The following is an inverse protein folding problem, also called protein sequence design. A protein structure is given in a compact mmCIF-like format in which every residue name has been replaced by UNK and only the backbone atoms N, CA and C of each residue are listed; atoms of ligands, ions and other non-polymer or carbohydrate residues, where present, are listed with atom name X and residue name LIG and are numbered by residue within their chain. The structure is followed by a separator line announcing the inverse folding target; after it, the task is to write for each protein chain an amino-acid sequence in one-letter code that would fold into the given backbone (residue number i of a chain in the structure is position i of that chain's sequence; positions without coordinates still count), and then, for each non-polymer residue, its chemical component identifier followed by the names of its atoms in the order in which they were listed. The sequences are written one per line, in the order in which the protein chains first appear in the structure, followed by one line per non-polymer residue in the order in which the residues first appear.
data_IF_379213049407
#
_entry.id   IF_379213049407
#
_cell.length_a   1.000
_cell.length_b   1.000
_cell.length_c   1.000
_cell.angle_alpha   90.00
_cell.angle_beta   90.00
_cell.angle_gamma   90.00
#
_symmetry.space_group_name_H-M   'P 1'
#
loop_
_entity.id
_entity.type
_entity.pdbx_description
1 polymer ?
#
# COMPACT_ATOMS: atom_id res chain seq x y z
N UNK A 1 3.47 26.51 0.52
CA UNK A 1 4.83 25.46 0.57
C UNK A 1 5.73 25.60 1.52
N UNK A 2 6.17 26.94 1.88
CA UNK A 2 6.61 27.48 3.03
C UNK A 2 6.39 27.41 4.72
N UNK A 3 5.04 27.63 4.25
CA UNK A 3 3.98 27.04 5.84
C UNK A 3 4.13 25.41 6.14
N UNK A 4 4.05 24.84 5.15
CA UNK A 4 3.89 23.03 5.40
C UNK A 4 5.12 22.96 6.16
N UNK A 5 6.75 23.50 5.33
CA UNK A 5 7.97 22.86 5.79
C UNK A 5 8.21 23.13 7.14
N UNK A 6 7.74 24.84 7.70
CA UNK A 6 7.57 24.79 8.74
C UNK A 6 7.40 24.10 9.73
N UNK A 7 6.02 22.83 9.22
CA UNK A 7 5.48 21.81 10.42
C UNK A 7 5.76 20.20 10.35
N UNK A 8 6.56 20.39 9.00
CA UNK A 8 7.28 19.43 9.36
C UNK A 8 7.43 18.65 10.36
N UNK A 9 7.59 17.20 11.08
CA UNK A 9 8.05 16.89 12.36
C UNK A 9 8.81 16.02 11.88
N UNK A 10 9.89 15.73 12.14
CA UNK A 10 11.08 14.97 11.62
C UNK A 10 10.98 13.65 12.81
N UNK A 11 10.50 13.75 13.83
CA UNK A 11 10.09 12.79 14.70
C UNK A 11 8.79 12.27 15.10
N UNK A 12 7.55 12.69 14.09
CA UNK A 12 6.60 12.18 14.15
C UNK A 12 6.52 10.84 13.08
N UNK A 13 5.94 9.96 13.64
CA UNK A 13 5.18 8.45 12.83
C UNK A 13 4.80 8.71 11.42
N UNK A 14 5.66 8.88 10.43
CA UNK A 14 4.97 8.63 8.71
C UNK A 14 4.51 7.92 8.58
N UNK A 15 3.04 7.87 7.89
CA UNK A 15 2.64 7.11 7.25
C UNK A 15 2.27 7.62 5.27
N UNK A 16 3.18 6.89 4.61
CA UNK A 16 2.60 6.96 2.96
C UNK A 16 1.66 6.61 2.24
N UNK A 17 0.70 7.26 1.39
CA UNK A 17 0.03 6.58 0.64
C UNK A 17 0.04 7.34 -0.61
N UNK A 18 0.32 6.26 -1.70
CA UNK A 18 0.72 6.89 -2.75
C UNK A 18 0.59 6.16 -4.13
N UNK A 19 -0.02 6.36 -4.95
CA UNK A 19 -0.79 5.38 -5.92
C UNK A 19 -1.27 5.98 -7.00
N UNK A 20 -1.87 5.55 -7.93
CA UNK A 20 -3.03 6.01 -9.01
C UNK A 20 -4.53 6.16 -8.12
N UNK A 21 -5.07 7.37 -8.40
CA UNK A 21 -6.20 7.69 -7.61
C UNK A 21 -7.38 7.22 -8.76
N UNK A 22 -8.16 6.47 -7.83
CA UNK A 22 -9.48 5.47 -8.61
C UNK A 22 -10.27 4.98 -7.20
N UNK A 23 -11.27 5.09 -7.83
CA UNK A 23 -12.33 4.68 -6.84
C UNK A 23 -12.06 3.94 -5.49
N UNK A 24 -12.17 2.51 -6.02
CA UNK A 24 -11.38 1.46 -5.54
C UNK A 24 -10.33 1.33 -4.82
N UNK A 25 -9.68 1.78 -4.74
CA UNK A 25 -8.32 2.11 -4.40
C UNK A 25 -8.28 3.22 -3.02
N UNK A 26 -10.10 3.25 -2.69
CA UNK A 26 -10.69 4.12 -1.77
C UNK A 26 -9.48 5.19 -0.76
N UNK A 27 -8.96 6.21 -0.97
CA UNK A 27 -7.97 7.22 -0.94
C UNK A 27 -8.48 8.33 0.43
N UNK A 28 -10.17 8.18 0.18
CA UNK A 28 -10.85 8.49 1.23
C UNK A 28 -11.36 7.83 2.61
N UNK A 29 -10.70 6.53 2.66
CA UNK A 29 -11.52 5.60 3.68
C UNK A 29 -10.68 6.04 5.26
N UNK A 30 -9.82 6.99 5.11
CA UNK A 30 -9.07 7.42 6.47
C UNK A 30 -9.89 8.82 7.00
N UNK A 31 -10.96 9.13 6.21
CA UNK A 31 -11.52 10.73 5.88
C UNK A 31 -12.63 10.68 6.31
N UNK A 32 -13.21 9.36 6.73
CA UNK A 32 -14.57 8.38 7.40
C UNK A 32 -14.95 9.05 8.70
N UNK A 33 -14.32 9.43 9.54
CA UNK A 33 -14.28 9.54 10.72
C UNK A 33 -13.49 10.89 10.89
N UNK A 34 -13.66 12.01 10.83
CA UNK A 34 -12.85 13.16 10.73
C UNK A 34 -12.21 13.64 12.62
N UNK A 35 -13.55 13.31 13.05
CA UNK A 35 -13.56 14.11 14.51
C UNK A 35 -12.84 12.94 14.67
N UNK A 36 -12.55 11.54 14.94
CA UNK A 36 -11.31 10.52 15.56
C UNK A 36 -10.28 10.67 14.37
N UNK A 37 -9.75 10.94 13.54
CA UNK A 37 -8.83 11.44 12.74
C UNK A 37 -8.19 12.91 13.75
N UNK A 38 -8.58 13.72 13.35
CA UNK A 38 -8.38 14.87 14.46
C UNK A 38 -7.71 14.34 15.86
N UNK A 39 -8.13 13.71 16.85
CA UNK A 39 -7.69 13.38 17.93
C UNK A 39 -6.18 12.34 17.87
N UNK A 40 -6.40 11.55 16.80
CA UNK A 40 -5.13 10.61 16.11
C UNK A 40 -3.83 11.77 16.08
N UNK A 41 -4.49 12.70 14.84
CA UNK A 41 -3.10 13.55 14.42
C UNK A 41 -2.76 14.21 15.29
N UNK A 42 -3.47 14.72 16.04
CA UNK A 42 -3.56 16.44 17.22
C UNK A 42 -3.02 15.71 18.24
N UNK A 43 -2.53 14.45 18.71
CA UNK A 43 -1.84 14.08 20.29
C UNK A 43 -0.20 14.43 19.42
N UNK A 44 -0.19 15.37 20.98
CA UNK A 44 0.99 15.81 20.79
C UNK A 44 2.18 15.15 21.49
N UNK A 45 1.87 14.14 22.07
CA UNK A 45 2.75 12.98 23.01
C UNK A 45 3.03 11.63 21.85
N UNK A 46 2.31 11.98 20.76
CA UNK A 46 2.62 10.48 19.60
C UNK A 46 2.14 11.24 18.50
N UNK A 47 3.09 12.33 17.78
CA UNK A 47 2.97 12.64 16.86
C UNK A 47 3.09 11.95 15.36
N UNK A 48 1.51 12.05 14.60
CA UNK A 48 1.65 11.35 13.51
C UNK A 48 1.26 12.52 12.17
N UNK A 49 1.53 12.32 10.90
CA UNK A 49 1.41 12.82 9.91
C UNK A 49 1.57 11.36 8.66
N UNK A 50 0.52 12.43 7.52
CA UNK A 50 0.32 11.39 6.38
C UNK A 50 0.43 12.30 5.39
N UNK A 51 1.12 11.40 4.64
CA UNK A 51 1.93 12.20 3.13
C UNK A 51 0.98 11.27 2.22
N UNK A 52 -0.29 11.92 1.30
CA UNK A 52 -0.78 11.58 0.23
C UNK A 52 -0.09 11.91 -1.10
N UNK A 53 0.01 11.29 -2.14
CA UNK A 53 0.49 11.41 -3.36
C UNK A 53 -0.16 10.59 -4.43
N UNK A 54 -0.67 11.14 -5.53
CA UNK A 54 -0.97 10.40 -6.76
C UNK A 54 -1.45 11.09 -7.77
N UNK A 55 -2.21 10.48 -9.32
CA UNK A 55 -2.82 11.41 -10.00
C UNK A 55 -3.58 10.36 -10.59
N UNK A 56 -4.55 11.06 -10.80
CA UNK A 56 -6.21 10.81 -11.68
C UNK A 56 -6.18 10.43 -12.94
N UNK A 57 -6.82 9.22 -13.37
CA UNK A 57 -6.90 9.90 -15.53
C UNK A 57 -7.79 10.93 -15.40
N UNK A 58 -7.45 11.77 -16.62
CA UNK A 58 -7.77 12.75 -17.34
C UNK A 58 -9.31 12.83 -17.20
N UNK A 59 -9.82 11.51 -17.44
CA UNK A 59 -11.38 11.06 -17.71
C UNK A 59 -11.75 10.09 -16.69
N UNK A 60 -11.31 10.37 -15.20
CA UNK A 60 -11.51 9.83 -14.22
C UNK A 60 -12.36 11.12 -13.36
N UNK A 61 -13.24 11.91 -13.26
CA UNK A 61 -13.45 12.21 -12.82
C UNK A 61 -14.02 11.91 -11.33
N UNK A 62 -14.06 10.79 -10.74
CA UNK A 62 -14.08 10.46 -9.18
C UNK A 62 -13.07 10.01 -8.77
N UNK A 63 -11.84 9.61 -9.34
CA UNK A 63 -10.39 10.14 -8.99
C UNK A 63 -9.90 11.26 -8.35
N UNK A 64 -10.03 12.37 -9.71
CA UNK A 64 -10.14 13.64 -9.69
C UNK A 64 -10.76 14.42 -8.03
N UNK A 65 -12.05 13.99 -8.03
CA UNK A 65 -12.59 14.34 -7.22
C UNK A 65 -12.16 13.74 -5.55
N UNK A 66 -11.44 12.67 -5.79
CA UNK A 66 -11.02 12.16 -4.50
C UNK A 66 -9.57 13.08 -3.73
N UNK A 67 -9.14 13.73 -4.88
CA UNK A 67 -7.32 14.21 -4.81
C UNK A 67 -8.13 15.55 -4.23
N UNK A 68 -9.19 16.20 -5.20
CA UNK A 68 -9.95 17.53 -4.37
C UNK A 68 -9.86 17.61 -2.79
N UNK A 69 -10.72 16.76 -2.40
CA UNK A 69 -11.12 16.56 -1.48
C UNK A 69 -10.46 15.90 0.12
N UNK A 70 -9.23 15.30 -0.22
CA UNK A 70 -7.74 15.04 0.52
C UNK A 70 -7.07 16.42 0.52
N UNK A 71 -7.15 17.12 -0.56
CA UNK A 71 -6.79 18.38 -0.42
C UNK A 71 -7.43 19.92 0.18
N UNK A 72 -8.83 20.00 0.06
CA UNK A 72 -9.28 20.36 0.91
C UNK A 72 -9.38 20.02 2.74
N UNK A 73 -9.37 19.12 2.58
CA UNK A 73 -9.36 18.23 4.13
C UNK A 73 -7.78 18.92 4.52
N UNK A 74 -6.56 18.29 3.66
CA UNK A 74 -5.01 19.24 4.44
C UNK A 74 -4.97 20.87 4.73
N UNK A 75 -5.88 21.76 3.83
CA UNK A 75 -5.93 22.88 4.07
C UNK A 75 -6.55 23.06 5.70
N UNK A 76 -7.49 22.07 6.31
CA UNK A 76 -8.23 22.31 7.59
C UNK A 76 -6.82 23.01 8.91
N UNK A 77 -7.73 23.83 9.95
CA UNK A 77 -7.02 23.95 10.67
C UNK A 77 -6.18 22.86 11.66
N UNK A 78 -7.20 21.70 11.85
CA UNK A 78 -6.56 20.59 12.78
C UNK A 78 -6.15 19.58 12.15
N UNK A 79 -5.92 19.80 10.91
CA UNK A 79 -5.43 18.87 9.64
C UNK A 79 -3.81 19.76 9.23
N UNK A 80 -3.71 20.51 9.20
CA UNK A 80 -2.51 21.69 8.45
C UNK A 80 -1.01 21.03 9.32
N UNK A 81 -0.48 20.32 8.11
CA UNK A 81 0.97 19.67 8.46
C UNK A 81 0.97 18.66 9.23
N UNK A 82 -0.42 17.27 9.62
CA UNK A 82 -0.87 16.36 9.58
C UNK A 82 -1.15 15.29 8.22
N UNK A 83 -2.17 16.41 7.55
CA UNK A 83 -2.45 16.00 6.65
C UNK A 83 -1.65 16.31 5.50
N UNK A 84 -0.97 15.83 4.50
CA UNK A 84 -0.28 16.36 3.85
C UNK A 84 -0.85 15.72 2.23
N UNK A 85 -0.71 16.23 1.14
CA UNK A 85 -0.67 16.05 -0.30
C UNK A 85 0.63 16.56 -0.95
N UNK A 86 1.42 15.78 -1.49
CA UNK A 86 2.57 15.89 -2.23
C UNK A 86 1.67 15.75 -4.30
N UNK A 87 1.87 17.14 -4.80
CA UNK A 87 1.42 16.90 -6.02
C UNK A 87 2.78 16.25 -6.94
N UNK A 88 2.29 16.59 -8.39
CA UNK A 88 3.46 16.07 -9.30
C UNK A 88 3.69 14.29 -8.72
N UNK A 89 3.64 13.66 -8.57
CA UNK A 89 3.54 12.06 -8.41
C UNK A 89 4.20 11.23 -9.96
N UNK A 90 5.25 11.12 -9.45
CA UNK A 90 6.67 10.67 -10.33
C UNK A 90 6.92 9.15 -9.90
N UNK A 91 8.08 8.84 -10.96
CA UNK A 91 9.13 7.97 -10.22
C UNK A 91 10.12 8.23 -8.87
N UNK A 92 10.18 9.29 -9.35
CA UNK A 92 11.26 9.90 -8.70
C UNK A 92 10.66 10.24 -7.18
N UNK A 93 9.33 10.49 -6.78
CA UNK A 93 8.67 10.94 -5.82
C UNK A 93 8.52 9.44 -4.86
N UNK A 94 7.78 8.81 -5.98
CA UNK A 94 7.27 7.64 -5.42
C UNK A 94 8.91 6.45 -4.47
N UNK A 95 10.10 7.00 -5.56
CA UNK A 95 11.52 5.72 -4.81
C UNK A 95 11.39 6.18 -3.37
N UNK A 96 11.55 8.14 -3.56
CA UNK A 96 11.54 8.81 -1.83
C UNK A 96 10.99 8.37 -0.48
N UNK A 97 9.65 8.20 -1.39
CA UNK A 97 8.07 8.01 -0.90
C UNK A 97 8.26 6.92 -0.28
N UNK A 98 8.71 5.57 -0.55
CA UNK A 98 8.34 4.04 -0.39
C UNK A 98 9.31 3.76 0.13
N UNK A 99 10.57 4.81 0.56
CA UNK A 99 11.92 4.43 1.05
C UNK A 99 11.57 5.06 2.41
N UNK A 100 10.61 6.42 2.56
CA UNK A 100 11.51 7.45 3.45
C UNK A 100 9.92 7.45 4.36
N UNK A 101 9.03 6.39 4.57
CA UNK A 101 7.85 6.53 5.57
C UNK A 101 8.27 5.56 6.24
N UNK A 102 7.54 5.16 7.45
CA UNK A 102 7.82 4.09 8.21
C UNK A 102 6.47 3.56 8.30
N UNK A 103 5.46 3.77 7.46
CA UNK A 103 4.17 2.33 7.43
C UNK A 103 3.80 2.72 6.23
N UNK A 104 3.86 2.49 5.31
CA UNK A 104 3.07 2.04 3.67
C UNK A 104 1.82 1.61 3.84
N UNK A 105 0.84 2.55 4.05
CA UNK A 105 -0.80 2.06 3.88
C UNK A 105 -1.46 2.15 2.66
N UNK A 106 -2.34 0.74 2.04
CA UNK A 106 -2.85 0.08 0.87
C UNK A 106 -4.25 0.31 1.70
N UNK A 107 -5.32 0.53 0.91
CA UNK A 107 -6.62 0.65 1.07
C UNK A 107 -7.84 -0.02 -0.01
N UNK A 108 -7.18 -0.78 -0.99
CA UNK A 108 -7.96 -1.31 -1.75
C UNK A 108 -9.81 -1.74 -1.65
N UNK A 109 -10.15 -1.94 -2.55
CA UNK A 109 -11.83 -2.29 -2.42
C UNK A 109 -11.54 -3.86 -2.68
N UNK A 110 -11.78 -4.97 -1.65
CA UNK A 110 -11.50 -6.73 -2.21
C UNK A 110 -12.62 -6.75 -2.70
N UNK A 111 -12.70 -7.40 -3.83
CA UNK A 111 -11.03 -8.40 -4.06
C UNK A 111 -10.53 -7.98 -5.57
N UNK A 112 -10.55 -6.46 -5.58
CA UNK A 112 -10.44 -5.16 -6.35
C UNK A 112 -8.63 -5.12 -7.22
N UNK A 113 -7.92 -5.76 -5.59
CA UNK A 113 -6.46 -5.55 -5.93
C UNK A 113 -5.72 -7.05 -6.62
N UNK A 114 -5.34 -6.43 -7.61
CA UNK A 114 -4.41 -7.74 -8.15
C UNK A 114 -3.29 -8.26 -7.88
N UNK A 115 -2.35 -7.02 -7.28
CA UNK A 115 -1.43 -7.65 -6.53
C UNK A 115 -1.07 -6.56 -5.76
N UNK A 116 -0.73 -4.97 -6.00
CA UNK A 116 -0.25 -3.85 -5.32
C UNK A 116 1.22 -3.88 -4.76
N UNK A 117 1.97 -4.13 -5.93
CA UNK A 117 3.52 -4.51 -6.15
C UNK A 117 4.15 -3.46 -5.16
N UNK A 118 3.58 -2.05 -5.04
CA UNK A 118 4.32 -0.76 -3.91
C UNK A 118 4.03 -1.04 -2.60
N UNK A 119 3.46 -2.14 -1.77
CA UNK A 119 3.66 -2.56 -0.98
C UNK A 119 4.83 -3.46 -0.31
N UNK A 120 5.08 -4.27 -1.89
CA UNK A 120 6.63 -5.32 -1.45
C UNK A 120 7.59 -4.10 -1.88
N UNK A 121 7.77 -3.06 -2.53
CA UNK A 121 8.68 -2.18 -2.43
C UNK A 121 8.67 -1.35 -1.14
N UNK A 122 7.73 -1.13 -0.39
CA UNK A 122 7.90 -0.65 0.95
C UNK A 122 8.55 -1.34 1.55
N UNK A 123 8.33 -2.81 1.96
CA UNK A 123 8.81 -3.39 3.01
C UNK A 123 10.17 -4.17 2.55
N UNK A 124 10.56 -4.10 1.07
CA UNK A 124 11.93 -4.50 1.00
C UNK A 124 13.20 -3.14 1.18
N UNK A 125 12.00 -1.76 1.59
CA UNK A 125 13.24 -0.96 2.46
C UNK A 125 13.10 -0.60 3.59
N UNK A 126 12.65 -1.15 4.33
CA UNK A 126 12.39 -1.64 5.93
C UNK A 126 10.79 -0.69 6.17
N UNK A 127 9.61 -0.35 5.52
CA UNK A 127 9.02 -0.02 5.41
C UNK A 127 7.86 -0.58 6.04
N UNK A 128 6.86 -0.27 6.84
CA UNK A 128 6.21 -1.71 7.19
C UNK A 128 4.91 -1.53 6.45
N UNK A 129 4.10 -2.64 5.61
CA UNK A 129 3.20 -2.54 5.10
C UNK A 129 1.84 -2.46 6.03
N UNK A 130 0.78 -1.75 5.65
CA UNK A 130 -0.27 -1.77 6.23
C UNK A 130 -1.75 -1.61 5.86
N UNK A 131 -2.19 -2.96 5.69
CA UNK A 131 -3.26 -3.13 4.15
C UNK A 131 -4.58 -3.75 4.26
N UNK A 132 -5.00 -3.95 3.62
CA UNK A 132 -6.51 -4.61 3.07
C UNK A 132 -5.59 -6.19 2.80
N UNK A 133 -6.16 -7.16 3.72
CA UNK A 133 -5.91 -8.16 2.82
C UNK A 133 -6.47 -8.90 1.21
N UNK A 134 -5.69 -8.04 0.64
CA UNK A 134 -6.14 -8.43 -1.06
C UNK A 134 -4.78 -8.20 -1.69
N UNK A 135 -4.92 -8.91 -2.81
CA UNK A 135 -3.68 -8.69 -4.01
C UNK A 135 -2.62 -9.48 -3.33
N UNK A 136 -1.39 -9.13 -3.27
CA UNK A 136 -0.56 -9.92 -2.82
C UNK A 136 -0.16 -10.01 -0.80
N UNK A 137 -0.64 -9.03 -0.01
CA UNK A 137 -0.85 -9.08 0.76
C UNK A 137 -1.93 -10.22 1.88
N UNK A 138 -2.58 -10.63 0.77
CA UNK A 138 -3.35 -11.44 0.99
C UNK A 138 -2.53 -13.06 1.05
N UNK A 139 -1.58 -12.87 0.20
CA UNK A 139 -1.08 -13.99 0.38
C UNK A 139 0.17 -14.00 1.28
N UNK A 140 1.21 -13.00 1.20
CA UNK A 140 2.14 -12.66 1.83
C UNK A 140 2.42 -12.06 4.01
N UNK A 141 0.97 -11.70 4.20
CA UNK A 141 0.84 -11.30 5.47
C UNK A 141 1.28 -12.65 6.59
N UNK A 142 2.68 -11.67 6.88
CA UNK A 142 2.54 -12.65 8.25
C UNK A 142 2.81 -11.58 9.66
N UNK A 143 2.02 -12.38 10.50
CA UNK A 143 2.05 -11.37 11.64
C UNK A 143 2.66 -10.95 12.99
N UNK A 144 3.01 -9.88 12.80
CA UNK A 144 4.78 -9.39 13.38
C UNK A 144 5.75 -9.14 12.63
N UNK A 145 4.95 -8.65 11.21
CA UNK A 145 6.09 -8.35 10.11
C UNK A 145 5.12 -6.93 9.13
N UNK A 146 4.22 -6.47 9.58
CA UNK A 146 3.05 -5.51 9.29
C UNK A 146 1.67 -5.70 9.94
N UNK A 147 0.70 -4.63 9.67
CA UNK A 147 -0.58 -4.91 9.69
C UNK A 147 -1.33 -5.00 8.65
N UNK A 148 -2.66 -5.71 8.87
CA UNK A 148 -3.61 -5.86 8.02
C UNK A 148 -4.94 -6.11 8.64
N UNK A 149 -6.17 -5.58 7.70
CA UNK A 149 -7.51 -5.41 7.96
C UNK A 149 -8.17 -7.10 7.79
N UNK A 150 -7.92 -7.73 9.17
CA UNK A 150 -7.77 -9.04 9.02
C UNK A 150 -9.54 -9.70 8.74
N UNK A 151 -10.38 -8.60 9.11
CA UNK A 151 -11.73 -9.08 8.45
C UNK A 151 -11.93 -9.72 6.70
N UNK A 152 -11.60 -10.88 6.34
CA UNK A 152 -11.85 -11.06 4.78
C UNK A 152 -13.32 -11.30 4.82
N UNK A 153 -14.46 -10.95 5.37
CA UNK A 153 -15.69 -10.70 4.82
C UNK A 153 -15.83 -9.84 3.34
N UNK A 154 -16.48 -9.86 2.76
CA UNK A 154 -17.21 -9.02 2.10
C UNK A 154 -18.54 -8.59 2.21
N UNK A 155 -19.18 -7.00 2.39
CA UNK A 155 -20.21 -6.73 2.51
C UNK A 155 -21.36 -6.62 0.82
N UNK A 156 -22.09 -6.68 0.55
CA UNK A 156 -22.96 -5.94 -0.37
C UNK A 156 -23.08 -4.82 -0.34
N UNK A 157 -23.00 -3.76 0.27
CA UNK A 157 -22.85 -2.80 0.73
C UNK A 157 -21.59 -1.95 0.86
N UNK A 158 -21.59 -1.48 0.24
CA UNK A 158 -19.73 -0.63 -0.03
C UNK A 158 -19.48 0.05 0.83
N UNK A 159 -21.00 1.25 1.51
CA UNK A 159 -20.69 2.17 2.33
C UNK A 159 -20.52 1.31 3.93
N UNK A 160 -21.46 0.31 4.16
CA UNK A 160 -20.99 -0.52 5.22
C UNK A 160 -19.97 -0.81 5.28
N UNK A 161 -19.05 -1.19 4.40
CA UNK A 161 -17.69 -1.64 4.63
C UNK A 161 -17.12 -0.79 5.08
N UNK A 162 -16.98 0.46 3.79
CA UNK A 162 -15.81 1.33 3.82
C UNK A 162 -15.98 1.96 5.61
N UNK A 163 -17.13 2.16 6.01
CA UNK A 163 -17.45 2.24 7.33
C UNK A 163 -16.47 1.29 8.27
N UNK A 164 -16.71 0.19 8.06
CA UNK A 164 -15.94 -1.00 9.11
C UNK A 164 -14.34 -1.00 9.33
N UNK A 165 -14.70 -0.97 7.75
CA UNK A 165 -12.24 -1.09 7.44
C UNK A 165 -12.06 0.05 8.10
N UNK A 166 -12.58 1.29 7.47
CA UNK A 166 -12.21 2.51 8.64
C UNK A 166 -11.96 3.17 10.37
N UNK A 167 -13.41 1.85 10.36
CA UNK A 167 -12.56 1.76 12.09
C UNK A 167 -12.08 0.73 12.29
N UNK A 168 -11.60 -0.19 11.85
CA UNK A 168 -10.45 -1.08 11.76
C UNK A 168 -9.08 -0.08 11.79
N UNK A 169 -8.87 0.68 10.71
CA UNK A 169 -7.61 1.48 10.41
C UNK A 169 -7.40 2.48 11.97
N UNK A 170 -8.61 3.26 12.12
CA UNK A 170 -8.25 4.07 13.55
C UNK A 170 -8.12 3.05 14.66
N UNK A 171 -8.74 1.92 15.10
CA UNK A 171 -8.28 1.24 15.73
C UNK A 171 -6.59 0.64 15.73
N UNK A 172 -6.37 0.09 14.41
CA UNK A 172 -4.62 -0.51 14.63
C UNK A 172 -4.17 0.67 15.04
N UNK A 173 -4.61 1.65 14.24
CA UNK A 173 -3.61 3.22 14.63
C UNK A 173 -3.61 3.53 15.95
N UNK A 174 -4.47 3.16 16.56
CA UNK A 174 -4.30 3.90 18.19
C UNK A 174 -3.95 2.87 19.06
N UNK A 175 -4.04 1.45 18.63
CA UNK A 175 -3.97 0.67 19.67
C UNK A 175 -2.50 -0.39 20.06
N UNK A 176 -2.19 -0.23 18.45
CA UNK A 176 -1.01 -1.27 18.11
C UNK A 176 0.56 -0.48 17.35
N UNK A 177 -0.10 0.56 16.23
CA UNK A 177 0.60 1.23 15.52
C UNK A 177 2.09 1.78 16.08
N UNK A 178 0.51 3.05 16.61
CA UNK A 178 1.43 4.36 17.44
C UNK A 178 2.13 3.93 18.64
N UNK A 179 1.23 2.88 19.59
CA UNK A 179 2.26 2.26 20.60
C UNK A 179 3.85 1.82 20.46
N UNK A 180 3.19 0.94 19.88
CA UNK A 180 4.79 0.22 19.16
C UNK A 180 5.74 1.50 18.54
N UNK A 181 5.42 2.22 17.66
CA UNK A 181 6.72 3.17 17.25
C UNK A 181 7.23 4.04 18.69
N UNK A 182 6.18 4.50 19.68
CA UNK A 182 6.92 5.06 20.56
C UNK A 182 6.73 4.36 21.87
N UNK A 183 7.23 3.50 21.70
CA UNK A 183 7.40 2.42 22.76
C UNK A 183 8.75 2.49 22.92
N UNK A 184 9.74 3.23 22.92
CA UNK A 184 11.16 3.63 22.60
C UNK A 184 11.93 3.74 24.29
N UNK A 185 13.02 2.62 23.89
CA UNK A 185 14.14 2.42 24.99
C UNK A 185 14.92 3.45 25.09
N UNK A 186 15.60 3.13 26.06
CA UNK A 186 16.87 4.51 26.78
C UNK A 186 17.76 5.09 25.44
N UNK A 187 17.84 4.09 24.31
CA UNK A 187 18.53 4.40 22.79
C UNK A 187 17.45 5.23 21.76
N UNK A 188 16.72 5.48 22.18
CA UNK A 188 15.87 6.40 21.18
C UNK A 188 14.97 5.42 20.17
N UNK A 189 15.11 4.08 19.96
CA UNK A 189 14.39 3.29 19.11
C UNK A 189 13.70 2.01 19.81
N UNK A 190 12.61 1.95 19.21
CA UNK A 190 11.13 1.19 19.62
C UNK A 190 11.93 -1.22 19.41
N UNK A 191 12.24 -1.20 20.31
CA UNK A 191 12.74 -3.04 19.96
C UNK A 191 11.49 -3.53 19.04
N UNK A 192 10.72 -3.49 19.67
CA UNK A 192 9.49 -3.93 18.89
C UNK A 192 9.17 -3.61 17.28
N UNK A 193 9.45 -2.26 17.37
CA UNK A 193 9.65 -1.96 15.82
C UNK A 193 10.46 -2.44 15.23
N UNK A 194 11.56 -2.33 15.64
CA UNK A 194 12.58 -2.80 14.74
C UNK A 194 12.40 -4.56 14.85
N UNK A 195 12.26 -5.56 15.39
CA UNK A 195 11.35 -6.38 15.18
C UNK A 195 10.56 -6.67 14.17
N UNK A 196 9.61 -6.00 14.20
CA UNK A 196 8.61 -5.95 13.04
C UNK A 196 9.03 -5.97 11.20
N UNK A 197 10.57 -4.75 11.52
CA UNK A 197 11.26 -4.59 10.47
C UNK A 197 12.06 -5.70 10.38
N UNK A 198 12.47 -6.66 10.84
CA UNK A 198 13.43 -7.92 10.98
C UNK A 198 12.34 -8.94 10.13
N UNK A 199 11.11 -9.32 10.90
CA UNK A 199 10.32 -10.24 10.44
C UNK A 199 10.14 -9.95 9.26
N UNK A 200 9.72 -9.23 9.20
CA UNK A 200 9.29 -8.38 7.48
C UNK A 200 10.17 -8.58 6.05
N UNK A 201 11.76 -8.25 6.50
CA UNK A 201 12.68 -8.41 5.63
C UNK A 201 13.50 -10.06 6.11
N UNK A 202 12.78 -10.81 6.88
CA UNK A 202 13.45 -11.96 6.71
C UNK A 202 12.04 -13.25 6.44
N UNK A 203 10.81 -12.59 6.75
CA UNK A 203 9.81 -13.84 6.90
C UNK A 203 8.83 -13.30 5.31
N UNK A 204 9.33 -12.31 4.86
CA UNK A 204 8.74 -11.94 3.30
C UNK A 204 9.02 -11.38 2.08
N UNK A 205 10.05 -10.71 2.30
CA UNK A 205 10.72 -10.17 0.99
C UNK A 205 11.96 -11.57 0.02
N UNK A 206 11.89 -12.53 0.99
CA UNK A 206 13.12 -13.40 -0.06
C UNK A 206 11.56 -14.07 -1.16
N UNK A 207 10.25 -13.69 -0.41
CA UNK A 207 9.33 -14.98 -1.38
C UNK A 207 8.88 -13.54 -2.22
N UNK A 208 9.00 -12.40 -2.34
CA UNK A 208 8.57 -11.59 -3.08
C UNK A 208 9.59 -10.76 -4.19
N UNK A 209 10.68 -11.26 -4.57
CA UNK A 209 11.86 -10.85 -5.14
C UNK A 209 11.45 -10.92 -6.97
N UNK A 210 11.80 -10.08 -7.62
CA UNK A 210 12.17 -10.55 -8.75
C UNK A 210 12.56 -11.81 -9.36
N UNK A 211 13.84 -12.11 -8.95
CA UNK A 211 14.35 -13.20 -9.70
C UNK A 211 13.58 -14.45 -9.10
N UNK A 212 13.06 -14.73 -7.95
CA UNK A 212 11.66 -15.70 -7.21
C UNK A 212 10.95 -16.05 -8.29
N UNK A 213 10.55 -14.59 -9.01
CA UNK A 213 9.24 -14.69 -9.80
C UNK A 213 9.45 -15.01 -11.09
N UNK A 214 11.03 -14.71 -11.46
CA UNK A 214 11.43 -15.13 -13.31
C UNK A 214 11.68 -16.41 -12.75
N UNK A 215 12.11 -17.06 -11.80
CA UNK A 215 12.79 -18.55 -11.92
C UNK A 215 11.11 -19.57 -12.28
N UNK A 216 10.09 -18.98 -11.86
CA UNK A 216 8.53 -19.10 -11.38
C UNK A 216 8.26 -19.42 -13.03
N UNK A 217 8.54 -18.03 -13.29
CA UNK A 217 8.23 -17.92 -14.69
C UNK A 217 8.73 -18.51 -15.90
N UNK A 218 10.52 -18.93 -15.76
CA UNK A 218 10.80 -19.81 -16.54
C UNK A 218 10.46 -21.36 -16.68
N UNK A 219 10.39 -21.94 -14.87
CA UNK A 219 10.08 -23.24 -15.33
C UNK A 219 8.69 -23.61 -15.65
N UNK A 220 7.70 -23.00 -15.25
CA UNK A 220 6.44 -23.44 -15.34
C UNK A 220 6.24 -22.36 -16.52
N UNK A 221 6.34 -21.75 -17.50
CA UNK A 221 5.96 -21.28 -18.42
C UNK A 221 6.91 -20.98 -19.38
N UNK A 222 7.89 -20.62 -19.92
CA UNK A 222 8.62 -20.35 -20.60
C UNK A 222 9.34 -21.13 -21.28
N UNK A 223 10.38 -22.44 -20.54
CA UNK A 223 10.82 -23.45 -21.05
C UNK A 223 9.90 -24.55 -21.60
N UNK A 224 8.53 -24.25 -21.43
CA UNK A 224 7.49 -25.02 -21.73
C UNK A 224 6.94 -24.80 -22.84
N UNK A 225 6.78 -23.31 -22.97
CA UNK A 225 5.99 -22.97 -24.44
C UNK A 225 7.16 -22.60 -25.34
N UNK A 226 8.45 -22.63 -24.93
CA UNK A 226 9.56 -22.59 -26.00
C UNK A 226 9.62 -24.18 -26.92
N UNK A 227 9.83 -25.20 -25.93
CA UNK A 227 9.91 -26.33 -26.38
C UNK A 227 8.25 -26.62 -27.25
N UNK A 228 7.07 -26.28 -26.84
CA UNK A 228 6.29 -26.45 -27.35
C UNK A 228 5.97 -25.61 -28.82
N UNK A 229 6.28 -24.47 -29.05
CA UNK A 229 6.66 -23.44 -29.90
C UNK A 229 7.66 -24.15 -31.14
N UNK A 230 8.88 -25.02 -30.62
CA UNK A 230 9.53 -25.51 -31.49
C UNK A 230 8.82 -26.44 -32.14
N UNK A 231 8.41 -27.48 -31.49
CA UNK A 231 7.31 -28.59 -31.78
C UNK A 231 6.86 -28.23 -32.98
N UNK A 232 5.47 -27.24 -32.56
CA UNK A 232 4.62 -26.78 -33.60
C UNK A 232 5.10 -25.88 -34.81
N UNK A 233 6.63 -25.13 -34.67
CA UNK A 233 6.66 -24.69 -35.67
C UNK A 233 7.37 -25.46 -36.80
N UNK A 234 7.94 -27.10 -36.05
CA UNK A 234 8.60 -27.47 -37.19
C UNK A 234 7.99 -28.05 -38.57
N UNK A 235 8.94 -28.95 -39.43
CA UNK A 235 8.39 -29.15 -40.74
C UNK A 235 7.41 -27.89 -41.46
N UNK A 236 7.38 -26.56 -41.38
CA UNK A 236 7.13 -25.91 -42.01
C UNK A 236 4.99 -25.60 -41.30
N UNK A 237 5.56 -25.76 -39.97
CA UNK A 237 4.35 -25.59 -39.25
C UNK A 237 3.18 -26.39 -39.43
N UNK A 238 3.54 -27.88 -39.56
CA UNK A 238 2.71 -28.79 -40.57
C UNK A 238 1.88 -29.58 -39.12
N UNK A 239 2.17 -29.63 -37.92
CA UNK A 239 0.75 -30.11 -36.98
C UNK A 239 -0.02 -28.69 -36.82
N UNK A 240 0.45 -27.02 -37.12
CA UNK A 240 -0.40 -25.99 -36.61
C UNK A 240 -1.42 -26.15 -38.15
N UNK A 241 -0.48 -26.82 -38.95
CA UNK A 241 -1.88 -26.68 -40.27
C UNK A 241 -3.29 -27.56 -40.07
N UNK A 242 -2.72 -29.36 -39.32
CA UNK A 242 -2.98 -30.02 -38.87
C UNK A 242 -4.40 -29.73 -37.99
N UNK A 243 -3.97 -29.12 -36.79
CA UNK A 243 -5.00 -28.62 -35.75
C UNK A 243 -5.93 -27.76 -36.25
N UNK A 244 -5.29 -27.07 -37.52
CA UNK A 244 -6.43 -25.97 -38.13
C UNK A 244 -7.57 -26.43 -38.97
N UNK A 245 -7.03 -27.34 -39.44
CA UNK A 245 -8.15 -28.25 -40.29
C UNK A 245 -8.89 -29.31 -39.55
N UNK A 246 -8.78 -29.76 -38.46
CA UNK A 246 -9.27 -30.69 -37.19
C UNK A 246 -10.35 -29.38 -36.88
N UNK A 247 -10.39 -28.41 -36.47
CA UNK A 247 -11.12 -27.38 -36.21
C UNK A 247 -11.66 -26.35 -36.91
#
# INVERSE_FOLDING_TARGET
VVSILEKINPNALLIGFGRRFATYKRAHLLFTDLDRLAKIVNNEKFPIQFVFTGKAHPADGGGQGLIKHIVEISRRPEFLGKIIFLENYDMRLARRLISGVDVWLNTPTRPLEASGTSGEKAEMNGVLNFSVLDGWWYEGYVEGAGWALTDKRTYENQQYQDQLDAATIYHCLETEIIPTYYAKNSKGYSPDWIQYIKNSIAKIAPDYTMKRMLDDYEDRFYHKLATRSAHISANNYEIAKQLAAWK
#
